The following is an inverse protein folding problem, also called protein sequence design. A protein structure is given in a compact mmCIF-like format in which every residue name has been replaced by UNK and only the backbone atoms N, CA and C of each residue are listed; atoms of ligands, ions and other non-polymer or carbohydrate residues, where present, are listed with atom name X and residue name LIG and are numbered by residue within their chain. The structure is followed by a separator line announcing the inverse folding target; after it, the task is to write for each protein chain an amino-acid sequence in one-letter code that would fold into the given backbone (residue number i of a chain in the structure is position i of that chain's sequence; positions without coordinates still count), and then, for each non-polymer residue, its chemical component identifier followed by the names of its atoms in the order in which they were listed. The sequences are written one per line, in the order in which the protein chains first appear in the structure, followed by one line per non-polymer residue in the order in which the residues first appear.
data_IF_484433920424
#
_entry.id   IF_484433920424
#
_cell.length_a   1.000
_cell.length_b   1.000
_cell.length_c   1.000
_cell.angle_alpha   90.00
_cell.angle_beta   90.00
_cell.angle_gamma   90.00
#
_symmetry.space_group_name_H-M   'P 1'
#
loop_
_entity.id
_entity.type
_entity.pdbx_description
1 polymer ?
#
# COMPACT_ATOMS: atom_id res chain seq x y z
N UNK A 1 11.14 18.45 -6.78
CA UNK A 1 11.48 17.04 -6.37
C UNK A 1 11.35 16.63 -7.90
N UNK A 2 12.47 15.68 -7.92
CA UNK A 2 12.58 15.32 -9.34
C UNK A 2 11.40 13.92 -9.55
N UNK A 3 11.13 13.48 -10.38
CA UNK A 3 9.83 12.78 -10.71
C UNK A 3 10.75 11.14 -10.35
N UNK A 4 9.77 10.46 -10.01
CA UNK A 4 10.83 9.07 -9.26
C UNK A 4 10.37 8.12 -10.83
N UNK A 5 11.69 7.62 -10.84
CA UNK A 5 12.32 6.94 -12.12
C UNK A 5 11.62 5.50 -11.78
N UNK A 6 11.59 5.00 -13.57
CA UNK A 6 10.92 3.48 -13.73
C UNK A 6 11.19 2.33 -12.58
N UNK A 7 12.84 2.50 -11.99
CA UNK A 7 13.21 1.74 -10.92
C UNK A 7 12.71 1.78 -9.81
N UNK A 8 12.05 3.62 -9.12
CA UNK A 8 11.66 3.81 -7.88
C UNK A 8 10.43 3.05 -7.71
N UNK A 9 9.60 3.20 -9.02
CA UNK A 9 8.37 2.76 -9.28
C UNK A 9 8.04 1.21 -9.08
N UNK A 10 8.59 0.37 -9.75
CA UNK A 10 9.06 -1.03 -9.38
C UNK A 10 9.05 -1.39 -7.99
N UNK A 11 10.47 -0.55 -7.48
CA UNK A 11 10.40 -0.95 -5.94
C UNK A 11 9.40 -0.65 -4.86
N UNK A 12 8.34 0.33 -5.50
CA UNK A 12 7.29 0.80 -4.65
C UNK A 12 5.91 -0.45 -4.85
N UNK A 13 5.90 -0.62 -6.16
CA UNK A 13 5.03 -1.73 -6.18
C UNK A 13 5.51 -2.97 -5.48
N UNK A 14 6.56 -3.44 -5.76
CA UNK A 14 7.02 -4.82 -4.84
C UNK A 14 6.17 -4.83 -3.37
N UNK A 15 7.09 -3.76 -2.67
CA UNK A 15 7.12 -3.54 -1.45
C UNK A 15 5.52 -3.29 -1.06
N UNK A 16 4.44 -2.60 -1.70
CA UNK A 16 3.08 -2.53 -1.52
C UNK A 16 2.23 -4.18 -1.51
N UNK A 17 2.79 -4.41 -2.56
CA UNK A 17 2.26 -5.57 -2.54
C UNK A 17 2.81 -6.79 -1.19
N UNK A 18 4.23 -6.78 -0.97
CA UNK A 18 4.40 -7.63 0.01
C UNK A 18 3.81 -7.25 1.48
N UNK A 19 3.67 -5.75 1.73
CA UNK A 19 3.18 -5.09 2.74
C UNK A 19 1.02 -5.92 2.79
N UNK A 20 0.42 -5.91 1.16
CA UNK A 20 -0.95 -5.84 1.67
C UNK A 20 -0.75 -7.79 1.54
N UNK A 21 0.08 -8.52 0.98
CA UNK A 21 0.43 -9.92 1.21
C UNK A 21 0.37 -10.21 2.94
N UNK A 22 0.95 -9.65 3.55
CA UNK A 22 0.89 -9.78 4.94
C UNK A 22 -0.02 -9.29 5.86
N UNK A 23 -1.03 -8.31 5.02
CA UNK A 23 -2.71 -8.44 5.93
C UNK A 23 -3.64 -9.52 5.15
N UNK A 24 -3.64 -10.32 4.43
CA UNK A 24 -4.16 -11.53 3.75
C UNK A 24 -5.54 -11.03 3.13
N UNK A 25 -5.66 -9.74 2.81
CA UNK A 25 -7.23 -8.82 1.48
C UNK A 25 -7.19 -10.66 0.94
N UNK A 26 -8.60 -11.04 0.87
CA UNK A 26 -9.33 -12.18 0.22
C UNK A 26 -9.03 -11.93 -1.40
N UNK A 27 -9.72 -11.19 -1.76
CA UNK A 27 -9.78 -10.32 -3.18
C UNK A 27 -9.37 -8.70 -3.49
N UNK A 28 -8.72 -8.53 -3.83
CA UNK A 28 -7.58 -7.27 -4.15
C UNK A 28 -7.10 -7.08 -5.56
N UNK A 29 -7.13 -5.58 -5.71
CA UNK A 29 -5.99 -5.05 -6.86
C UNK A 29 -5.53 -4.05 -6.43
N UNK A 30 -4.79 -3.75 -6.34
CA UNK A 30 -3.36 -2.24 -6.22
C UNK A 30 -2.67 -1.48 -7.40
N UNK A 31 -3.18 -0.11 -7.33
CA UNK A 31 -2.41 0.78 -8.19
C UNK A 31 -1.19 1.20 -7.15
N UNK A 32 -0.01 1.95 -7.78
CA UNK A 32 1.24 2.78 -7.09
C UNK A 32 1.09 3.68 -7.94
N UNK A 33 1.22 5.08 -7.57
CA UNK A 33 1.14 5.99 -8.17
C UNK A 33 1.94 6.76 -7.67
N UNK A 34 3.04 7.40 -8.25
CA UNK A 34 3.83 9.03 -7.85
C UNK A 34 2.64 10.15 -7.59
N UNK A 35 2.83 10.82 -6.57
CA UNK A 35 1.99 12.05 -6.58
C UNK A 35 2.93 12.94 -5.49
N UNK A 36 2.73 14.53 -5.79
CA UNK A 36 3.75 15.42 -5.40
C UNK A 36 3.95 14.86 -4.00
N UNK A 37 5.43 14.30 -4.03
CA UNK A 37 6.25 14.37 -2.09
C UNK A 37 5.78 12.56 -1.96
N UNK A 38 5.08 11.90 -2.48
CA UNK A 38 4.26 10.69 -1.97
C UNK A 38 4.02 9.49 -2.96
N UNK A 39 3.83 8.34 -2.38
CA UNK A 39 3.41 7.46 -3.16
C UNK A 39 1.65 7.63 -2.80
N UNK A 40 0.69 7.85 -3.55
CA UNK A 40 -0.77 6.72 -3.44
C UNK A 40 -0.85 5.75 -4.05
N UNK A 41 -1.34 5.00 -2.92
CA UNK A 41 -1.74 3.14 -3.33
C UNK A 41 -3.14 3.01 -3.23
N UNK A 42 -3.65 3.02 -4.58
CA UNK A 42 -5.08 2.70 -4.52
C UNK A 42 -5.10 0.97 -4.91
N UNK A 43 -6.64 1.19 -3.74
CA UNK A 43 -6.49 -0.29 -3.22
C UNK A 43 -7.89 -0.75 -3.84
N UNK A 44 -8.30 -1.53 -4.33
CA UNK A 44 -9.72 -2.23 -4.81
C UNK A 44 -10.10 -3.55 -4.01
N UNK A 45 -10.50 -3.43 -3.36
CA UNK A 45 -10.89 -5.13 -2.39
C UNK A 45 -12.26 -5.57 -2.34
N UNK A 46 -12.71 -6.48 -2.22
CA UNK A 46 -13.94 -7.30 -1.76
C UNK A 46 -14.50 -6.86 -0.48
N UNK A 47 -16.01 -6.28 -0.31
CA UNK A 47 -16.55 -6.41 0.67
C UNK A 47 -17.56 -7.06 1.23
N UNK A 48 -17.91 -6.87 2.75
CA UNK A 48 -19.75 -7.60 2.49
C UNK A 48 -20.78 -7.18 1.58
N UNK A 49 -20.45 -5.78 1.14
CA UNK A 49 -21.61 -5.71 0.17
C UNK A 49 -21.23 -5.21 -1.37
N UNK A 50 -20.18 -5.93 -1.87
CA UNK A 50 -19.25 -5.48 -3.44
C UNK A 50 -18.05 -5.17 -3.42
N UNK A 51 -17.50 -4.23 -4.15
CA UNK A 51 -15.97 -4.16 -3.73
C UNK A 51 -16.27 -2.08 -3.41
N UNK A 52 -14.91 -1.75 -2.59
CA UNK A 52 -14.79 -0.59 -2.44
C UNK A 52 -12.66 -0.24 -3.37
N UNK A 53 -13.32 1.06 -3.22
CA UNK A 53 -11.89 1.57 -3.65
C UNK A 53 -11.61 2.35 -2.25
N UNK A 54 -10.02 2.33 -1.95
CA UNK A 54 -9.48 2.73 -1.00
C UNK A 54 -8.17 3.88 -1.37
N UNK A 55 -7.95 4.91 -1.34
CA UNK A 55 -6.59 5.29 -1.55
C UNK A 55 -5.86 5.93 -0.33
N UNK A 56 -4.39 5.16 -0.42
CA UNK A 56 -3.57 4.73 0.74
C UNK A 56 -2.67 6.17 0.29
N UNK A 57 -2.11 6.95 0.86
CA UNK A 57 -0.61 7.64 0.98
C UNK A 57 0.35 7.53 1.44
N UNK A 58 1.27 7.15 1.12
CA UNK A 58 2.78 6.61 1.42
C UNK A 58 3.96 8.06 1.14
N UNK A 59 4.75 8.36 2.18
CA UNK A 59 5.91 8.56 2.06
C UNK A 59 6.84 8.26 2.44
N UNK A 60 8.08 8.47 2.90
CA UNK A 60 9.35 8.33 3.09
C UNK A 60 9.53 6.96 3.80
N UNK A 61 8.24 6.83 4.70
CA UNK A 61 8.24 5.77 5.88
C UNK A 61 7.80 4.15 4.85
N UNK A 62 7.45 4.46 3.70
CA UNK A 62 7.44 3.64 2.39
C UNK A 62 8.71 2.78 1.96
N UNK A 63 9.38 3.72 1.77
CA UNK A 63 10.64 3.55 1.27
C UNK A 63 11.60 3.49 2.46
N UNK A 64 11.57 3.50 3.74
CA UNK A 64 12.06 2.84 5.17
C UNK A 64 11.61 1.44 5.28
N UNK A 65 10.49 1.14 5.07
CA UNK A 65 9.95 -0.15 5.21
C UNK A 65 10.50 -1.01 3.96
N UNK A 66 10.30 -0.17 2.74
CA UNK A 66 11.02 -1.09 1.48
C UNK A 66 12.33 -1.54 1.77
N UNK A 67 13.63 -0.54 2.76
CA UNK A 67 14.67 -1.01 2.56
C UNK A 67 15.15 -1.98 4.39
N UNK A 68 13.99 -2.42 4.64
CA UNK A 68 13.97 -3.52 5.89
C UNK A 68 13.65 -3.02 6.91
N UNK A 69 12.69 -2.06 7.27
CA UNK A 69 12.54 -1.28 8.11
C UNK A 69 11.40 -1.96 9.17
N UNK A 70 11.64 -2.83 9.99
CA UNK A 70 10.31 -3.99 10.67
C UNK A 70 9.51 -2.21 11.24
N UNK A 71 10.26 -1.49 12.03
CA UNK A 71 9.16 -0.72 12.54
C UNK A 71 8.24 0.22 11.82
N UNK A 72 9.01 0.47 10.71
CA UNK A 72 8.17 1.42 9.88
C UNK A 72 7.34 0.18 8.79
N UNK A 73 7.40 -1.24 8.61
CA UNK A 73 6.55 -1.61 8.02
C UNK A 73 5.04 -1.76 8.96
N UNK A 74 5.52 -2.15 10.41
CA UNK A 74 4.56 -2.44 11.42
C UNK A 74 3.32 -1.17 11.23
N UNK A 75 4.07 -0.27 11.59
CA UNK A 75 3.12 1.33 11.53
C UNK A 75 2.84 1.33 10.52
N UNK A 76 2.95 1.02 9.36
CA UNK A 76 2.34 0.88 7.84
C UNK A 76 0.95 -0.05 8.10
N UNK A 77 1.68 -0.83 7.75
CA UNK A 77 0.55 -2.14 8.54
C UNK A 77 -0.40 -1.97 9.46
N UNK A 78 -0.60 -1.12 10.21
CA UNK A 78 -1.44 -0.85 11.68
C UNK A 78 -2.37 0.09 10.45
N UNK A 79 -1.16 1.33 9.98
CA UNK A 79 -2.39 2.39 9.32
C UNK A 79 -3.32 2.09 8.40
N UNK A 80 -2.68 1.20 7.39
CA UNK A 80 -3.48 1.17 6.23
C UNK A 80 -4.69 -0.22 6.79
N UNK A 81 -4.97 -1.00 7.74
CA UNK A 81 -5.54 -2.10 8.36
C UNK A 81 -6.77 -1.01 8.91
N UNK A 82 -6.80 -0.22 9.25
CA UNK A 82 -7.48 1.09 9.68
C UNK A 82 -8.63 1.66 8.76
N UNK A 83 -7.68 1.28 7.30
CA UNK A 83 -8.52 2.01 6.43
C UNK A 83 -9.32 1.11 5.53
N UNK A 84 -8.71 0.09 5.45
CA UNK A 84 -8.95 -1.03 5.06
C UNK A 84 -9.88 -1.92 5.65
N UNK A 85 -10.59 -1.43 6.55
CA UNK A 85 -11.20 -2.42 8.18
C UNK A 85 -12.50 -3.03 7.18
N UNK A 86 -13.31 -2.41 5.78
CA UNK A 86 -14.65 -3.05 5.53
C UNK A 86 -14.24 -4.04 4.08
N UNK A 87 -12.42 -3.83 4.33
CA UNK A 87 -12.42 -5.02 3.75
C UNK A 87 -12.45 -6.64 3.88
N UNK A 88 -12.41 -7.37 2.71
CA UNK A 88 -12.47 -9.45 4.05
C UNK A 88 -11.36 -9.40 3.68
N UNK A 89 -10.77 -10.28 4.87
CA UNK A 89 -9.47 -10.73 4.84
C UNK A 89 -9.77 -12.33 5.07
N UNK A 90 -8.37 -13.45 4.80
CA UNK A 90 -8.43 -14.37 4.39
C UNK A 90 -7.60 -14.95 5.80
#
# INVERSE_FOLDING_TARGET
MTEPSEADLARAHAAVSTLLDGMRLSAHLHAVEPREGKWAVIVECATGSGWQRVELRAGPELLAAISGDAAARATLLTQWRAHLDDCKYD
#
